data_IF_991946376653
#
_entry.id   IF_991946376653
#
_cell.length_a   1.000
_cell.length_b   1.000
_cell.length_c   1.000
_cell.angle_alpha   90.00
_cell.angle_beta   90.00
_cell.angle_gamma   90.00
#
_symmetry.space_group_name_H-M   'P 1'
#
loop_
_entity.id
_entity.type
_entity.pdbx_description
1 polymer ?
#
# COMPACT_ATOMS: atom_id res chain seq x y z
N UNK A 1 -2.99 65.74 -1.44
CA UNK A 1 -2.70 65.07 -0.74
C UNK A 1 -2.88 63.42 -1.52
N UNK A 2 -2.27 63.30 -3.04
CA UNK A 2 -1.31 62.87 -3.27
C UNK A 2 -0.52 61.61 -2.22
N UNK A 3 -0.88 60.55 -3.20
CA UNK A 3 -0.06 59.45 -3.90
C UNK A 3 0.89 59.30 -2.92
N UNK A 4 1.19 57.56 -2.23
CA UNK A 4 2.56 57.34 -2.16
C UNK A 4 1.92 55.55 -2.39
N UNK A 5 2.51 55.43 -3.87
CA UNK A 5 3.21 54.01 -3.94
C UNK A 5 4.53 53.55 -3.38
N UNK A 6 3.97 52.33 -3.14
CA UNK A 6 5.50 51.25 -2.58
C UNK A 6 4.84 50.07 -2.54
N UNK A 7 4.59 49.38 -3.94
CA UNK A 7 5.38 48.21 -4.56
C UNK A 7 7.07 48.22 -4.53
N UNK A 8 7.71 47.40 -3.89
CA UNK A 8 9.03 46.91 -4.95
C UNK A 8 9.32 45.47 -4.53
N UNK A 9 9.06 45.14 -5.97
CA UNK A 9 9.97 43.91 -6.42
C UNK A 9 9.59 42.34 -5.88
N UNK A 10 9.62 41.72 -7.07
CA UNK A 10 8.63 40.21 -7.21
C UNK A 10 10.66 39.54 -6.46
N UNK A 11 10.23 39.01 -5.19
CA UNK A 11 11.54 37.63 -5.01
C UNK A 11 11.76 37.04 -5.62
N UNK A 12 12.83 37.09 -5.87
CA UNK A 12 13.89 36.14 -6.92
C UNK A 12 13.71 34.47 -6.33
N UNK A 13 14.12 33.55 -7.09
CA UNK A 13 12.92 32.05 -6.64
C UNK A 13 14.91 31.65 -6.33
N UNK A 14 15.11 31.44 -5.18
CA UNK A 14 16.38 30.68 -4.54
C UNK A 14 16.46 30.66 -3.09
N UNK A 15 15.66 31.14 -2.17
CA UNK A 15 16.30 31.10 -0.73
C UNK A 15 15.34 29.74 -0.15
N UNK A 16 16.17 28.67 0.35
CA UNK A 16 15.36 27.60 0.99
C UNK A 16 15.29 28.07 2.43
N UNK A 17 14.05 28.22 2.78
CA UNK A 17 13.33 28.26 4.19
C UNK A 17 14.05 27.10 5.16
N UNK A 18 14.91 27.83 6.25
CA UNK A 18 15.22 26.39 7.27
C UNK A 18 14.00 26.25 7.89
N UNK A 19 14.27 24.65 7.95
CA UNK A 19 13.37 23.69 8.79
C UNK A 19 11.95 23.38 8.76
N UNK A 20 11.78 23.06 7.33
CA UNK A 20 10.48 22.25 7.01
C UNK A 20 11.02 20.79 7.25
N UNK A 21 10.74 20.51 8.02
CA UNK A 21 10.51 18.97 8.85
C UNK A 21 9.58 18.43 7.57
N UNK A 22 10.20 17.61 6.97
CA UNK A 22 9.16 16.92 6.04
C UNK A 22 8.00 16.17 6.45
N UNK A 23 6.73 16.17 7.03
CA UNK A 23 5.93 16.10 7.51
C UNK A 23 5.68 14.99 6.69
N UNK A 24 5.96 13.50 7.06
CA UNK A 24 5.74 11.97 6.84
C UNK A 24 4.70 12.33 6.04
N UNK A 25 4.14 12.37 4.38
CA UNK A 25 2.94 12.08 3.97
C UNK A 25 2.39 11.43 5.08
N UNK A 26 0.71 12.33 5.43
CA UNK A 26 -0.18 11.77 5.98
C UNK A 26 -1.05 10.57 5.24
N UNK A 27 -0.71 9.47 6.00
CA UNK A 27 -0.99 7.72 5.58
C UNK A 27 -2.24 8.43 5.03
N UNK A 28 -2.68 7.97 4.09
CA UNK A 28 -4.21 7.82 3.44
C UNK A 28 -5.02 7.26 4.42
N UNK A 29 -6.26 7.88 4.88
CA UNK A 29 -7.01 7.61 6.49
C UNK A 29 -7.78 6.75 5.03
N UNK A 30 -7.95 5.64 5.81
CA UNK A 30 -8.39 4.38 5.52
C UNK A 30 -9.78 4.74 6.28
N UNK A 31 -11.08 4.41 5.52
CA UNK A 31 -12.32 4.64 6.34
C UNK A 31 -13.11 3.44 6.45
N UNK A 32 -13.80 2.67 7.38
CA UNK A 32 -14.60 1.70 7.87
C UNK A 32 -15.77 2.14 7.39
N UNK A 33 -16.55 1.12 5.96
CA UNK A 33 -18.02 1.85 5.58
C UNK A 33 -19.08 0.89 6.35
N UNK A 34 -18.62 0.29 7.58
CA UNK A 34 -19.24 -0.23 8.49
C UNK A 34 -19.34 0.45 10.00
N UNK A 35 -18.89 0.89 10.29
CA UNK A 35 -18.60 1.63 11.70
C UNK A 35 -18.52 3.19 11.73
N UNK A 36 -18.34 3.49 10.33
CA UNK A 36 -18.04 5.19 10.27
C UNK A 36 -16.74 5.49 10.99
N UNK A 37 -15.82 4.60 11.08
CA UNK A 37 -14.47 4.56 11.84
C UNK A 37 -13.01 4.89 11.13
N UNK A 38 -12.20 5.81 11.23
CA UNK A 38 -10.68 5.73 10.84
C UNK A 38 -10.28 4.29 10.88
N UNK A 39 -9.55 3.62 10.23
CA UNK A 39 -9.07 2.03 10.01
C UNK A 39 -7.45 2.16 10.05
N UNK A 40 -6.50 1.87 10.72
CA UNK A 40 -5.17 1.52 10.58
C UNK A 40 -4.71 0.67 9.48
N UNK A 41 -5.82 0.03 9.56
CA UNK A 41 -5.81 -2.02 9.03
C UNK A 41 -6.28 -1.51 7.87
N UNK A 42 -5.77 -2.48 6.47
CA UNK A 42 -5.82 -2.35 5.54
C UNK A 42 -6.99 -3.51 4.62
N UNK A 43 -6.86 -4.67 5.56
CA UNK A 43 -7.96 -6.00 5.41
C UNK A 43 -8.68 -5.94 6.50
N UNK A 44 -8.49 -5.26 7.30
CA UNK A 44 -10.03 -5.52 8.18
C UNK A 44 -10.30 -4.04 9.34
N UNK A 45 -11.03 -3.77 9.78
CA UNK A 45 -11.35 -2.67 10.77
C UNK A 45 -10.93 -2.92 12.46
N UNK A 46 -10.07 -2.10 12.64
CA UNK A 46 -9.48 -2.59 13.87
C UNK A 46 -10.97 -2.00 14.75
N UNK A 47 -11.45 -1.30 14.91
CA UNK A 47 -12.34 -1.13 15.77
C UNK A 47 -13.76 -2.00 15.78
N UNK A 48 -14.60 -2.57 14.61
CA UNK A 48 -15.53 -2.95 14.59
C UNK A 48 -15.23 -4.58 14.22
N UNK A 49 -13.81 -4.96 13.69
CA UNK A 49 -13.17 -6.41 13.43
C UNK A 49 -13.92 -7.16 12.05
N UNK A 50 -14.80 -6.03 11.31
CA UNK A 50 -15.17 -6.35 10.10
C UNK A 50 -13.78 -6.30 9.11
N UNK A 51 -13.96 -7.42 7.79
CA UNK A 51 -12.66 -7.84 7.31
C UNK A 51 -13.26 -6.85 5.71
N UNK A 52 -12.54 -6.69 5.11
CA UNK A 52 -12.54 -5.96 3.93
C UNK A 52 -12.77 -7.07 2.84
N UNK A 53 -13.97 -7.95 2.38
CA UNK A 53 -13.90 -9.17 1.96
C UNK A 53 -13.55 -8.41 0.02
N UNK A 54 -14.14 -7.32 -0.60
CA UNK A 54 -13.40 -6.93 -1.24
C UNK A 54 -11.84 -6.89 -1.85
N UNK A 55 -11.35 -6.36 -1.02
CA UNK A 55 -10.09 -5.85 -0.94
C UNK A 55 -9.10 -7.44 -1.01
N UNK A 56 -9.56 -7.87 0.02
CA UNK A 56 -8.91 -9.22 0.65
C UNK A 56 -9.37 -10.28 -0.74
N UNK A 57 -10.27 -10.55 -1.44
CA UNK A 57 -10.75 -11.25 -2.67
C UNK A 57 -9.53 -10.77 -3.49
N UNK A 58 -9.17 -9.39 -4.16
CA UNK A 58 -8.51 -9.04 -5.23
C UNK A 58 -7.52 -9.14 -4.91
N UNK A 59 -6.18 -9.02 -3.69
CA UNK A 59 -5.15 -9.46 -3.57
C UNK A 59 -4.68 -10.64 -3.24
N UNK A 60 -5.64 -11.40 -3.17
CA UNK A 60 -5.85 -13.16 -3.14
C UNK A 60 -5.59 -13.56 -4.44
N UNK A 61 -6.29 -12.93 -5.71
CA UNK A 61 -6.91 -13.13 -6.78
C UNK A 61 -5.48 -12.67 -7.61
N UNK A 62 -5.02 -11.23 -7.51
CA UNK A 62 -3.94 -11.02 -8.00
C UNK A 62 -2.26 -11.54 -7.44
N UNK A 63 -2.19 -12.05 -6.36
CA UNK A 63 -1.21 -12.73 -5.29
C UNK A 63 -1.40 -14.22 -5.97
N UNK A 64 -2.45 -14.64 -6.25
CA UNK A 64 -2.58 -16.36 -6.97
C UNK A 64 -2.26 -16.71 -7.97
N UNK A 65 -2.17 -15.53 -9.01
CA UNK A 65 -2.25 -15.34 -10.21
C UNK A 65 -0.63 -14.90 -10.61
N UNK A 66 -0.14 -14.36 -9.58
CA UNK A 66 1.34 -14.05 -9.83
C UNK A 66 2.24 -15.30 -9.78
N UNK A 67 1.65 -15.85 -8.54
CA UNK A 67 2.38 -16.67 -8.24
C UNK A 67 2.15 -18.75 -8.52
N UNK A 68 1.30 -18.12 -9.71
CA UNK A 68 0.60 -19.34 -10.32
C UNK A 68 1.51 -19.50 -11.58
N UNK A 69 1.69 -18.02 -12.50
CA UNK A 69 2.87 -17.66 -13.42
C UNK A 69 4.05 -18.25 -12.99
N UNK A 70 4.00 -17.68 -12.39
CA UNK A 70 5.68 -17.54 -11.65
C UNK A 70 6.37 -19.65 -11.93
N UNK A 71 5.20 -20.40 -11.55
CA UNK A 71 5.40 -22.00 -11.05
C UNK A 71 5.42 -22.22 -12.66
N UNK A 72 4.09 -21.89 -13.65
CA UNK A 72 3.83 -22.37 -14.97
C UNK A 72 4.81 -21.88 -15.67
N UNK A 73 5.81 -20.91 -15.41
CA UNK A 73 7.33 -20.78 -16.22
C UNK A 73 8.07 -21.45 -16.00
N UNK A 74 8.53 -21.56 -14.57
CA UNK A 74 9.52 -22.59 -13.84
C UNK A 74 9.09 -24.04 -14.76
N UNK A 75 8.24 -24.06 -14.93
CA UNK A 75 7.98 -26.00 -14.90
C UNK A 75 7.94 -25.71 -16.47
N UNK A 76 8.15 -24.72 -17.36
CA UNK A 76 8.10 -24.87 -19.17
C UNK A 76 9.47 -25.47 -18.81
N UNK A 77 9.68 -26.24 -19.74
CA UNK A 77 10.78 -27.13 -20.43
C UNK A 77 11.18 -25.82 -21.34
N UNK A 78 12.69 -25.72 -21.35
CA UNK A 78 13.48 -25.23 -22.74
C UNK A 78 13.75 -23.77 -21.61
N UNK A 79 13.22 -23.41 -21.02
CA UNK A 79 13.46 -21.37 -20.50
C UNK A 79 15.02 -21.10 -20.45
N UNK A 80 15.23 -20.04 -21.18
CA UNK A 80 16.63 -19.51 -21.17
C UNK A 80 16.39 -18.81 -19.42
N UNK A 81 18.41 -18.88 -18.75
CA UNK A 81 18.08 -18.10 -17.63
C UNK A 81 17.58 -17.17 -16.87
N UNK A 82 17.60 -16.11 -18.03
CA UNK A 82 16.87 -14.79 -17.40
C UNK A 82 14.97 -15.18 -17.45
N UNK A 83 14.40 -16.26 -18.28
CA UNK A 83 12.98 -16.64 -17.55
C UNK A 83 12.58 -17.19 -16.64
N UNK A 84 13.43 -17.63 -16.00
CA UNK A 84 14.06 -18.22 -14.90
C UNK A 84 13.85 -17.49 -13.54
N UNK A 85 14.87 -16.44 -13.68
CA UNK A 85 14.80 -15.28 -12.85
C UNK A 85 13.47 -14.82 -12.97
N UNK A 86 13.15 -14.13 -13.95
CA UNK A 86 11.95 -13.25 -14.29
C UNK A 86 10.59 -14.41 -13.80
N UNK A 87 10.62 -15.56 -13.42
CA UNK A 87 9.67 -16.31 -13.00
C UNK A 87 9.36 -16.51 -11.47
N UNK A 88 11.12 -16.66 -10.99
CA UNK A 88 10.81 -16.21 -9.23
C UNK A 88 11.05 -15.09 -8.78
N UNK A 89 11.22 -14.03 -9.75
CA UNK A 89 10.56 -12.59 -9.46
C UNK A 89 9.12 -12.68 -9.03
N UNK A 90 8.60 -13.07 -10.37
CA UNK A 90 6.79 -12.65 -10.44
C UNK A 90 6.29 -13.49 -9.17
N UNK A 91 6.72 -15.30 -9.16
CA UNK A 91 6.12 -15.80 -8.14
C UNK A 91 6.78 -15.34 -6.29
N UNK A 92 7.91 -14.81 -6.66
CA UNK A 92 7.88 -14.10 -5.10
C UNK A 92 7.29 -13.03 -4.74
N UNK A 93 6.75 -12.52 -5.84
CA UNK A 93 5.97 -10.98 -5.80
C UNK A 93 4.74 -11.69 -5.29
N UNK A 94 4.16 -12.28 -6.15
CA UNK A 94 2.75 -13.23 -5.73
C UNK A 94 2.49 -13.69 -3.97
N UNK A 95 4.24 -14.41 -3.63
CA UNK A 95 4.05 -15.30 -2.52
C UNK A 95 4.36 -14.21 -1.44
N UNK A 96 5.03 -12.91 -1.53
CA UNK A 96 4.66 -12.48 -0.72
C UNK A 96 3.62 -11.10 -0.31
N UNK A 97 2.21 -10.87 -1.36
CA UNK A 97 1.26 -10.30 -1.56
C UNK A 97 0.24 -11.58 -0.65
N UNK A 98 0.55 -12.93 -0.96
CA UNK A 98 -0.52 -13.49 -0.18
C UNK A 98 0.02 -13.66 1.20
N UNK A 99 1.34 -13.74 1.65
CA UNK A 99 2.09 -13.86 2.90
C UNK A 99 1.24 -12.63 3.70
N UNK A 100 1.37 -11.48 2.89
CA UNK A 100 0.76 -10.06 3.85
C UNK A 100 -0.50 -10.34 3.83
N UNK A 101 -1.31 -11.11 3.06
CA UNK A 101 -3.03 -10.97 4.06
C UNK A 101 -3.03 -11.89 4.58
N UNK A 102 -2.53 -13.38 4.94
CA UNK A 102 -2.49 -13.90 5.74
C UNK A 102 -2.09 -13.58 7.35
N UNK A 103 -1.21 -12.67 7.23
CA UNK A 103 -0.85 -11.79 8.39
C UNK A 103 -1.61 -10.80 8.85
N UNK A 104 -2.60 -10.12 7.87
CA UNK A 104 -3.51 -9.27 8.59
C UNK A 104 -4.53 -10.48 8.99
N UNK A 105 -5.36 -11.54 8.23
CA UNK A 105 -6.40 -12.12 8.81
C UNK A 105 -5.54 -12.97 10.09
N UNK A 106 -5.01 -13.10 10.56
CA UNK A 106 -4.12 -13.70 11.83
C UNK A 106 -4.35 -12.49 12.29
N UNK A 107 -3.84 -11.03 12.14
CA UNK A 107 -4.17 -10.64 13.35
C UNK A 107 -5.71 -9.78 13.55
N UNK A 108 -6.72 -10.01 12.73
CA UNK A 108 -8.28 -9.78 12.80
C UNK A 108 -8.66 -11.36 13.39
N UNK A 109 -7.70 -12.21 13.66
CA UNK A 109 -8.68 -13.31 14.09
C UNK A 109 -7.60 -13.32 15.97
N UNK A 110 -6.84 -13.13 15.52
CA UNK A 110 -6.55 -12.54 17.30
C UNK A 110 -7.25 -11.58 17.94
N UNK A 111 -7.52 -10.24 17.30
CA UNK A 111 -8.08 -9.31 17.85
C UNK A 111 -10.02 -9.84 18.07
N UNK A 112 -10.26 -10.73 17.20
CA UNK A 112 -11.80 -11.62 17.27
C UNK A 112 -11.58 -12.44 18.36
N UNK A 113 -10.40 -13.41 18.73
CA UNK A 113 -10.12 -13.47 19.84
C UNK A 113 -9.84 -13.79 21.28
N UNK A 114 -9.79 -12.02 21.17
CA UNK A 114 -9.16 -11.37 22.53
C UNK A 114 -10.48 -10.52 22.99
N UNK A 115 -11.70 -10.46 22.58
CA UNK A 115 -12.65 -9.97 22.61
C UNK A 115 -14.13 -10.82 22.75
#
# INVERSE_FOLDING_TARGET
MEDNKQQPWPGLPGQPAPGGQEQPPEAPKKYCVHCESETATWAYCDQCGKLFWGRIAWDLGCGGVCAWLGVGMILKAGTEFYEIILAVLIGAGGLWVMSRIIRQLGKAYVFWRNR
#
